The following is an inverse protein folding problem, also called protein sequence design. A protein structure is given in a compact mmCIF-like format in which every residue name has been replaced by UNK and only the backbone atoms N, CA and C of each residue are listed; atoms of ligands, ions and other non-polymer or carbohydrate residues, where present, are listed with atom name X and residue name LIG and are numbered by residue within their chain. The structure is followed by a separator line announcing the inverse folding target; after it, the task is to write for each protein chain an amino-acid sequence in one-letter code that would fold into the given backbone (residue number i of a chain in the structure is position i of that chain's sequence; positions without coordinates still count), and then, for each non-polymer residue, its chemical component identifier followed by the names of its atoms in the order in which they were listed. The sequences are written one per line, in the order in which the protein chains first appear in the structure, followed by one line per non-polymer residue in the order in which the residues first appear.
data_IF_804336602494
#
_entry.id   IF_804336602494
#
_cell.length_a   1.000
_cell.length_b   1.000
_cell.length_c   1.000
_cell.angle_alpha   90.00
_cell.angle_beta   90.00
_cell.angle_gamma   90.00
#
_symmetry.space_group_name_H-M   'P 1'
#
loop_
_entity.id
_entity.type
_entity.pdbx_description
1 polymer ?
#
# COMPACT_ATOMS: atom_id res chain seq x y z
N UNK A 1 -6.63 -14.27 2.94
CA UNK A 1 -6.78 -13.89 4.10
C UNK A 1 -5.58 -12.54 3.95
N UNK A 2 -6.00 -11.29 5.13
CA UNK A 2 -4.85 -10.26 4.64
C UNK A 2 -4.55 -9.43 5.90
N UNK A 3 -3.79 -8.82 6.58
CA UNK A 3 -3.85 -7.68 7.66
C UNK A 3 -4.26 -6.44 7.20
N UNK A 4 -5.27 -5.84 7.55
CA UNK A 4 -4.83 -4.55 7.72
C UNK A 4 -5.67 -4.21 8.79
N UNK A 5 -5.80 -1.93 9.03
CA UNK A 5 -6.31 -1.68 9.82
C UNK A 5 -7.15 -0.47 9.36
N UNK A 6 -7.42 -0.89 7.74
CA UNK A 6 -8.03 0.40 7.13
C UNK A 6 -8.53 0.04 5.90
N UNK A 7 -8.36 0.75 4.62
CA UNK A 7 -8.55 0.64 3.66
C UNK A 7 -8.26 -0.78 2.96
N UNK A 8 -6.92 -1.25 2.33
CA UNK A 8 -6.97 -2.92 2.08
C UNK A 8 -7.89 -3.99 2.67
N UNK A 9 -8.09 -3.82 3.78
CA UNK A 9 -8.93 -4.77 4.73
C UNK A 9 -10.40 -4.83 3.85
N UNK A 10 -10.96 -3.48 3.76
CA UNK A 10 -12.36 -3.18 3.42
C UNK A 10 -12.28 -3.49 1.49
N UNK A 11 -11.32 -3.31 0.91
CA UNK A 11 -10.94 -3.69 -0.66
C UNK A 11 -10.94 -5.05 -0.61
N UNK A 12 -10.56 -5.62 0.18
CA UNK A 12 -10.51 -7.23 0.11
C UNK A 12 -11.97 -8.04 0.69
N UNK A 13 -12.39 -7.46 1.44
CA UNK A 13 -13.45 -7.77 1.69
C UNK A 13 -14.99 -7.76 0.94
N UNK A 14 -14.79 -6.94 0.45
CA UNK A 14 -15.73 -6.28 -0.73
C UNK A 14 -15.03 -6.89 -2.33
N UNK A 15 -14.12 -7.35 -2.16
CA UNK A 15 -13.83 -7.89 -3.53
C UNK A 15 -14.26 -9.55 -3.45
N UNK A 16 -14.19 -10.19 -2.29
CA UNK A 16 -14.62 -11.33 -1.75
C UNK A 16 -15.76 -11.80 -1.40
N UNK A 17 -16.46 -10.29 -1.16
CA UNK A 17 -17.64 -10.54 -1.14
C UNK A 17 -18.68 -10.55 -2.67
N UNK A 18 -18.22 -9.93 -3.52
CA UNK A 18 -18.50 -9.77 -4.93
C UNK A 18 -18.21 -10.84 -5.93
N UNK A 19 -16.82 -11.73 -5.50
CA UNK A 19 -16.80 -13.29 -5.83
C UNK A 19 -17.69 -14.52 -5.03
N UNK A 20 -18.05 -13.87 -3.95
CA UNK A 20 -18.77 -15.05 -3.31
C UNK A 20 -17.65 -15.62 -2.38
N UNK A 21 -16.53 -15.55 -2.20
CA UNK A 21 -15.41 -16.43 -1.49
C UNK A 21 -15.67 -16.02 0.04
N UNK A 22 -14.93 -16.58 1.30
CA UNK A 22 -14.82 -16.17 2.10
C UNK A 22 -13.47 -15.70 2.36
N UNK A 23 -13.55 -14.48 3.45
CA UNK A 23 -12.15 -13.56 3.42
C UNK A 23 -12.21 -13.24 5.43
N UNK A 24 -11.04 -13.78 5.65
CA UNK A 24 -10.41 -13.19 7.01
C UNK A 24 -9.53 -11.79 6.67
N UNK A 25 -9.68 -10.98 7.58
CA UNK A 25 -9.40 -9.65 7.91
C UNK A 25 -8.95 -9.91 9.50
N UNK A 26 -7.14 -9.89 9.62
CA UNK A 26 -6.54 -9.55 10.90
C UNK A 26 -6.35 -7.99 10.93
N UNK A 27 -6.69 -7.66 12.24
CA UNK A 27 -6.67 -6.56 12.37
C UNK A 27 -6.18 -5.91 14.03
N UNK A 28 -5.05 -4.92 14.28
CA UNK A 28 -5.13 -4.73 15.79
C UNK A 28 -5.99 -4.28 16.69
N UNK A 29 -6.64 -4.86 17.72
CA UNK A 29 -7.18 -4.42 18.67
C UNK A 29 -7.08 -2.85 18.86
N UNK A 30 -6.25 -2.45 18.75
CA UNK A 30 -6.62 -0.52 18.34
C UNK A 30 -7.08 -0.27 16.94
N UNK A 31 -7.29 -0.98 16.42
CA UNK A 31 -8.17 -0.34 14.96
C UNK A 31 -9.43 0.29 15.49
N UNK A 32 -9.73 1.48 14.93
CA UNK A 32 -11.03 2.19 15.13
C UNK A 32 -12.20 1.13 14.67
N UNK A 33 -13.18 1.44 15.39
CA UNK A 33 -14.48 0.57 15.75
C UNK A 33 -15.21 0.80 14.11
N UNK A 34 -15.35 1.75 13.82
CA UNK A 34 -15.85 1.81 12.00
C UNK A 34 -14.87 1.03 11.33
N UNK A 35 -14.22 1.39 11.56
CA UNK A 35 -13.08 0.55 10.04
C UNK A 35 -13.40 -0.58 10.24
N UNK A 36 -13.28 -1.73 11.76
CA UNK A 36 -13.62 -2.97 11.73
C UNK A 36 -15.25 -3.40 11.18
N UNK A 37 -15.84 -2.11 11.88
CA UNK A 37 -17.40 -2.24 11.40
C UNK A 37 -17.90 -2.01 9.84
N UNK A 38 -17.24 -1.42 9.09
CA UNK A 38 -17.11 -1.66 7.54
C UNK A 38 -16.61 -2.65 7.18
N UNK A 39 -15.55 -3.65 7.16
CA UNK A 39 -14.84 -4.74 6.92
C UNK A 39 -15.95 -5.50 7.05
N UNK A 40 -16.82 -6.01 8.49
CA UNK A 40 -17.43 -7.12 8.74
C UNK A 40 -18.72 -6.94 7.64
N UNK A 41 -19.22 -5.29 7.17
CA UNK A 41 -20.41 -5.09 6.36
C UNK A 41 -20.39 -5.23 5.30
N UNK A 42 -19.25 -5.88 4.97
CA UNK A 42 -18.45 -6.73 3.40
C UNK A 42 -19.00 -8.23 3.85
N UNK A 43 -19.27 -8.55 5.17
CA UNK A 43 -19.26 -10.02 5.44
C UNK A 43 -17.79 -10.32 5.68
N UNK A 44 -16.47 -10.09 5.85
CA UNK A 44 -15.39 -10.84 5.99
C UNK A 44 -15.69 -11.33 7.37
N UNK A 45 -14.72 -12.01 7.87
CA UNK A 45 -14.55 -12.71 9.68
C UNK A 45 -13.35 -11.26 9.67
N UNK A 46 -13.43 -10.47 10.83
CA UNK A 46 -12.83 -9.88 11.62
C UNK A 46 -11.92 -11.02 12.91
N UNK A 47 -10.10 -10.88 12.89
CA UNK A 47 -9.67 -11.39 14.17
C UNK A 47 -8.52 -10.53 14.14
N UNK A 48 -8.71 -10.11 15.90
CA UNK A 48 -7.93 -9.12 16.27
C UNK A 48 -6.65 -9.38 17.43
N UNK A 49 -6.17 -8.85 16.61
CA UNK A 49 -4.51 -9.38 17.42
C UNK A 49 -3.97 -7.83 18.31
N UNK A 50 -2.60 -8.15 18.62
CA UNK A 50 -1.69 -7.24 18.98
C UNK A 50 -1.27 -6.17 18.12
N UNK A 51 -1.23 -5.04 18.52
CA UNK A 51 -0.81 -3.69 17.42
C UNK A 51 1.09 -4.02 17.09
N UNK A 52 1.12 -5.16 17.12
CA UNK A 52 2.75 -5.34 16.56
C UNK A 52 3.05 -5.90 15.04
N UNK A 53 4.11 -5.80 14.23
CA UNK A 53 3.92 -6.60 13.14
C UNK A 53 3.90 -7.87 13.03
N UNK A 54 5.15 -8.67 14.45
CA UNK A 54 4.68 -9.79 14.39
C UNK A 54 3.51 -10.87 14.95
N UNK A 55 2.64 -9.91 15.58
CA UNK A 55 1.25 -10.41 15.66
C UNK A 55 0.41 -10.11 14.26
N UNK A 56 0.16 -9.46 13.87
CA UNK A 56 -0.27 -9.59 12.09
C UNK A 56 0.42 -10.49 11.44
N UNK A 57 1.68 -11.17 11.34
CA UNK A 57 2.25 -11.94 10.53
C UNK A 57 1.93 -13.18 11.05
N UNK A 58 1.77 -13.38 12.31
CA UNK A 58 1.13 -15.01 12.81
C UNK A 58 0.09 -15.44 12.95
N UNK A 59 -0.87 -14.08 13.08
CA UNK A 59 -2.30 -14.31 12.74
C UNK A 59 -2.99 -14.31 11.47
N UNK A 60 -1.66 -14.12 10.37
CA UNK A 60 -2.57 -13.92 9.01
C UNK A 60 -2.40 -15.22 8.59
N UNK A 61 -0.69 -15.89 8.97
CA UNK A 61 -0.23 -17.24 8.63
C UNK A 61 -1.35 -18.55 9.62
N UNK A 62 -2.00 -17.77 10.49
CA UNK A 62 -2.92 -19.02 11.38
C UNK A 62 -4.22 -19.26 10.76
N UNK A 63 -4.76 -17.73 10.68
CA UNK A 63 -6.21 -18.01 9.48
C UNK A 63 -5.76 -18.70 8.28
N UNK A 64 -4.86 -18.70 7.37
CA UNK A 64 -4.58 -18.68 6.33
C UNK A 64 -4.59 -20.40 6.62
N UNK A 65 -4.01 -21.08 7.36
CA UNK A 65 -3.58 -22.50 7.96
C UNK A 65 -5.32 -23.32 7.69
N UNK A 66 -6.04 -22.34 8.79
CA UNK A 66 -7.77 -23.19 9.67
C UNK A 66 -8.35 -22.90 8.03
N UNK A 67 -8.54 -21.94 7.12
CA UNK A 67 -9.24 -21.57 6.01
C UNK A 67 -8.54 -22.93 4.89
N UNK A 68 -7.59 -24.10 4.94
CA UNK A 68 -7.26 -24.90 4.28
C UNK A 68 -6.10 -24.23 3.70
N UNK A 69 -4.80 -23.53 3.99
CA UNK A 69 -3.90 -22.73 2.85
C UNK A 69 -4.61 -21.60 2.18
N UNK A 70 -5.52 -21.03 2.63
CA UNK A 70 -5.89 -19.78 1.88
C UNK A 70 -5.01 -18.81 1.78
N UNK A 71 -5.27 -17.91 0.39
CA UNK A 71 -4.32 -16.92 -0.09
C UNK A 71 -3.80 -16.05 0.59
N UNK A 72 -2.47 -15.43 1.05
CA UNK A 72 -2.15 -14.06 1.99
C UNK A 72 -2.27 -13.13 0.79
N UNK A 73 -3.01 -12.12 0.67
CA UNK A 73 -3.33 -10.91 0.45
C UNK A 73 -2.40 -9.68 0.88
N UNK A 74 -1.15 -8.98 0.52
CA UNK A 74 -0.70 -8.31 1.04
C UNK A 74 -0.93 -6.97 0.39
N UNK A 75 -0.71 -5.33 0.95
CA UNK A 75 -1.45 -4.65 0.93
C UNK A 75 -0.59 -3.71 -0.07
N UNK A 76 0.62 -4.40 -0.70
CA UNK A 76 1.03 -3.95 -1.53
C UNK A 76 2.21 -4.24 -2.18
N UNK A 77 3.09 -4.92 -1.36
CA UNK A 77 4.14 -5.67 -1.83
C UNK A 77 4.09 -6.75 -2.49
N UNK A 78 3.34 -6.77 -3.66
CA UNK A 78 2.65 -8.06 -4.47
C UNK A 78 2.39 -7.89 -6.08
N UNK A 79 3.19 -8.57 -7.00
CA UNK A 79 3.37 -8.42 -8.46
C UNK A 79 1.47 -8.41 -8.84
N UNK A 80 0.47 -9.02 -8.11
CA UNK A 80 -0.85 -9.08 -8.52
C UNK A 80 -1.43 -7.84 -7.66
N UNK A 81 -0.93 -7.36 -6.91
CA UNK A 81 -1.54 -6.23 -6.09
C UNK A 81 -1.28 -4.52 -7.23
N UNK A 82 0.24 -5.06 -7.42
CA UNK A 82 0.71 -3.84 -8.35
C UNK A 82 0.42 -4.01 -9.50
N UNK A 83 0.09 -4.79 -10.34
CA UNK A 83 -0.53 -4.78 -11.60
C UNK A 83 -2.12 -4.14 -11.43
N UNK A 84 -3.10 -4.77 -10.66
CA UNK A 84 -4.19 -4.47 -9.77
C UNK A 84 -4.50 -2.61 -9.46
N UNK A 85 -3.40 -2.27 -9.12
CA UNK A 85 -3.32 -0.42 -8.70
C UNK A 85 -2.62 -0.17 -9.85
N UNK A 86 -1.84 -0.85 -10.66
CA UNK A 86 -1.57 -0.10 -12.31
C UNK A 86 -2.46 0.48 -13.60
N UNK A 87 -3.83 -0.36 -12.71
CA UNK A 87 -5.03 0.08 -13.44
C UNK A 87 -5.44 1.51 -13.88
N UNK A 88 -5.27 2.54 -12.31
CA UNK A 88 -5.74 3.19 -12.27
C UNK A 88 -4.82 4.23 -12.79
N UNK A 89 -3.72 4.39 -13.01
CA UNK A 89 -2.02 4.54 -14.17
C UNK A 89 -2.98 4.64 -15.72
N UNK A 90 -3.43 3.06 -15.97
CA UNK A 90 -3.61 3.43 -17.43
C UNK A 90 -5.33 4.10 -17.62
N UNK A 91 -6.43 3.80 -16.92
CA UNK A 91 -7.55 4.84 -16.80
C UNK A 91 -6.89 6.28 -17.20
N UNK A 92 -6.13 6.44 -16.30
CA UNK A 92 -5.17 8.39 -16.21
C UNK A 92 -5.00 8.34 -17.63
N UNK A 93 -3.76 7.75 -17.95
CA UNK A 93 -3.49 7.67 -19.97
C UNK A 93 -4.18 7.59 -20.41
N UNK A 94 -5.49 7.03 -20.82
CA UNK A 94 -6.30 7.03 -21.02
C UNK A 94 -7.41 8.14 -21.33
N UNK A 95 -7.53 8.83 -20.35
CA UNK A 95 -8.36 9.94 -19.90
C UNK A 95 -7.48 11.18 -20.56
N UNK A 96 -6.15 11.34 -20.00
CA UNK A 96 -4.91 12.46 -20.32
C UNK A 96 -3.83 12.00 -20.90
N UNK A 97 -3.77 11.77 -22.04
CA UNK A 97 -2.90 11.33 -22.75
C UNK A 97 -1.43 11.90 -22.75
N UNK A 98 -2.21 13.49 -22.32
CA UNK A 98 -0.61 14.61 -22.91
C UNK A 98 -0.32 15.14 -21.53
N UNK A 99 -0.15 14.19 -20.48
CA UNK A 99 0.34 14.34 -19.11
C UNK A 99 1.77 14.63 -19.00
N UNK A 100 2.59 15.81 -18.39
CA UNK A 100 3.45 16.00 -18.08
C UNK A 100 3.99 15.28 -17.57
N UNK A 101 3.47 15.25 -15.86
CA UNK A 101 3.75 14.46 -14.84
C UNK A 101 2.41 14.17 -14.05
N UNK A 102 2.51 12.73 -13.34
CA UNK A 102 1.46 12.18 -12.18
C UNK A 102 2.02 11.97 -10.77
N UNK A 103 1.36 12.62 -10.10
CA UNK A 103 1.75 12.43 -8.74
C UNK A 103 0.87 11.69 -7.78
N UNK A 104 1.90 10.70 -7.18
CA UNK A 104 1.07 9.56 -6.63
C UNK A 104 1.40 9.44 -5.22
N UNK A 105 0.50 9.36 -4.03
CA UNK A 105 0.49 9.21 -3.09
C UNK A 105 1.29 7.37 -2.44
N UNK A 106 2.00 7.83 -1.96
CA UNK A 106 3.23 6.67 -1.63
C UNK A 106 3.51 6.24 -0.21
N UNK A 107 2.22 5.33 0.05
CA UNK A 107 2.82 4.44 1.28
C UNK A 107 3.92 3.03 1.26
N UNK A 108 3.66 2.50 1.13
CA UNK A 108 4.41 0.72 0.57
C UNK A 108 4.86 0.78 -0.86
N UNK A 109 4.07 1.42 -1.24
CA UNK A 109 4.54 1.92 -2.95
C UNK A 109 3.86 1.11 -4.22
N UNK A 110 2.39 0.25 -3.82
CA UNK A 110 2.11 -0.29 -4.45
C UNK A 110 1.26 0.32 -5.95
N UNK A 111 1.08 1.46 -5.24
CA UNK A 111 0.06 2.67 -6.28
C UNK A 111 0.91 3.06 -7.22
N UNK A 112 2.34 3.52 -6.68
CA UNK A 112 3.12 4.14 -7.46
C UNK A 112 3.66 3.15 -8.58
N UNK A 113 4.36 2.13 -8.00
CA UNK A 113 4.81 0.96 -8.85
C UNK A 113 3.93 0.84 -9.90
N UNK A 114 2.88 0.53 -9.54
CA UNK A 114 1.33 0.34 -10.59
C UNK A 114 1.63 1.13 -11.51
N UNK A 115 1.57 2.32 -11.02
CA UNK A 115 1.46 3.88 -12.01
C UNK A 115 2.97 3.87 -13.28
N UNK A 116 3.83 3.43 -12.30
CA UNK A 116 4.88 3.17 -13.29
C UNK A 116 5.25 2.52 -14.27
N UNK A 117 4.80 1.01 -14.23
CA UNK A 117 4.61 0.57 -14.89
C UNK A 117 3.82 0.54 -16.22
N UNK A 118 2.59 1.15 -15.66
CA UNK A 118 1.45 1.43 -16.82
C UNK A 118 2.12 2.49 -17.60
N UNK A 119 2.61 3.38 -16.85
CA UNK A 119 3.23 4.47 -17.74
C UNK A 119 4.30 4.40 -18.63
N UNK A 120 5.16 3.00 -18.09
CA UNK A 120 6.28 3.08 -18.72
C UNK A 120 6.11 2.13 -19.88
N UNK A 121 4.79 1.96 -20.34
CA UNK A 121 4.40 1.19 -21.83
C UNK A 121 4.17 2.34 -22.98
N UNK A 122 4.08 3.77 -22.97
CA UNK A 122 4.63 4.66 -23.36
C UNK A 122 5.71 4.78 -24.42
N UNK A 123 5.80 5.54 -25.42
CA UNK A 123 6.80 6.29 -26.23
C UNK A 123 7.08 7.29 -25.41
N UNK A 124 6.25 8.02 -24.65
CA UNK A 124 7.01 9.36 -24.30
C UNK A 124 6.05 9.18 -22.88
N UNK A 125 6.92 8.53 -21.76
CA UNK A 125 5.90 8.13 -20.81
C UNK A 125 6.06 9.58 -19.59
N UNK A 126 4.74 9.82 -19.06
CA UNK A 126 4.99 11.17 -18.55
C UNK A 126 5.62 10.94 -16.48
N UNK A 127 6.40 12.00 -16.28
CA UNK A 127 6.93 11.84 -14.53
C UNK A 127 6.23 11.36 -14.10
N UNK A 128 6.43 10.04 -13.37
CA UNK A 128 5.86 9.86 -12.21
C UNK A 128 6.51 9.66 -10.87
N UNK A 129 6.32 10.83 -10.17
CA UNK A 129 6.51 11.51 -8.86
C UNK A 129 5.83 10.61 -7.62
N UNK A 130 6.39 10.57 -6.50
CA UNK A 130 6.34 10.38 -5.16
C UNK A 130 5.66 11.55 -4.50
N UNK A 131 4.19 11.41 -3.85
CA UNK A 131 4.12 12.05 -2.48
C UNK A 131 4.12 11.71 -1.51
N UNK A 132 4.67 11.83 -0.67
CA UNK A 132 4.94 11.21 0.84
C UNK A 132 4.78 12.61 2.17
N UNK A 133 4.11 11.86 3.21
CA UNK A 133 4.25 12.66 4.53
C UNK A 133 5.61 13.06 4.35
N UNK A 134 5.73 13.84 5.10
CA UNK A 134 6.90 14.42 6.19
C UNK A 134 7.80 13.46 6.61
N UNK A 135 9.00 13.35 7.05
CA UNK A 135 9.29 12.20 7.90
C UNK A 135 9.61 11.08 7.37
N UNK A 136 9.06 10.70 6.12
CA UNK A 136 8.83 8.99 5.73
C UNK A 136 10.87 8.84 4.92
N UNK A 137 11.32 10.43 4.56
CA UNK A 137 12.37 10.74 3.59
C UNK A 137 12.96 9.72 2.47
N UNK A 138 11.50 9.17 1.81
CA UNK A 138 12.27 8.41 0.13
C UNK A 138 13.23 9.08 -0.28
N UNK A 139 12.59 10.08 -0.73
CA UNK A 139 13.96 11.10 -1.56
C UNK A 139 15.36 10.96 -1.31
N UNK A 140 15.26 10.92 -0.09
CA UNK A 140 16.87 10.76 0.71
C UNK A 140 17.05 9.07 0.44
N UNK A 141 16.43 8.11 0.39
CA UNK A 141 16.88 6.58 0.59
C UNK A 141 17.03 6.03 -1.17
N UNK A 142 16.39 7.03 -2.06
CA UNK A 142 16.46 7.16 -3.39
C UNK A 142 17.73 7.65 -3.81
N UNK A 143 17.64 8.93 -3.02
CA UNK A 143 19.32 9.28 -3.41
C UNK A 143 20.27 8.43 -3.23
N UNK A 144 20.22 8.00 -1.94
CA UNK A 144 21.43 7.03 -1.35
C UNK A 144 21.57 5.59 -1.83
N UNK A 145 20.58 5.48 -2.74
CA UNK A 145 20.21 3.86 -3.26
C UNK A 145 20.30 2.94 -1.69
N UNK A 146 19.34 3.64 -0.87
CA UNK A 146 19.13 2.77 0.15
C UNK A 146 17.61 3.00 0.52
N UNK A 147 17.24 1.81 0.45
CA UNK A 147 15.44 1.47 0.54
C UNK A 147 15.20 1.84 2.30
N UNK A 148 15.77 1.25 2.88
CA UNK A 148 16.15 1.40 4.73
C UNK A 148 17.36 2.21 5.41
N UNK A 149 16.94 3.33 5.19
CA UNK A 149 17.72 4.28 6.14
C UNK A 149 18.09 4.22 7.29
N UNK A 150 16.63 3.75 8.34
CA UNK A 150 17.07 3.30 9.43
C UNK A 150 16.46 2.39 10.02
N UNK A 151 17.03 1.02 9.99
CA UNK A 151 16.58 -0.48 10.58
C UNK A 151 15.68 -0.28 12.04
N UNK A 152 16.12 0.62 12.65
CA UNK A 152 15.11 0.71 14.11
C UNK A 152 14.09 0.78 13.99
N UNK A 153 13.55 1.92 13.00
CA UNK A 153 12.71 2.45 12.61
C UNK A 153 11.54 2.60 11.46
N UNK A 154 12.54 1.59 11.19
CA UNK A 154 11.62 0.72 9.53
C UNK A 154 10.43 -0.07 9.79
N UNK A 155 10.06 -0.45 10.57
CA UNK A 155 9.07 -1.55 10.59
C UNK A 155 8.00 -0.42 11.74
N UNK A 156 8.01 0.92 12.36
CA UNK A 156 7.31 2.02 13.25
C UNK A 156 6.64 2.14 12.52
N UNK A 157 5.16 2.55 12.50
CA UNK A 157 4.00 3.51 11.47
C UNK A 157 5.03 4.87 11.29
N UNK A 158 4.78 5.67 10.41
CA UNK A 158 4.87 7.18 10.43
C UNK A 158 4.01 7.80 11.12
N UNK A 159 4.66 8.61 12.25
CA UNK A 159 3.77 10.03 13.23
C UNK A 159 3.21 10.86 11.67
N UNK A 160 2.14 11.10 11.29
CA UNK A 160 0.88 11.61 10.57
C UNK A 160 -0.37 11.43 10.73
N UNK A 161 -1.39 12.81 10.54
CA UNK A 161 -2.54 12.31 10.55
C UNK A 161 -2.80 11.59 8.79
N UNK A 162 -1.94 11.62 8.03
CA UNK A 162 -2.11 10.91 6.52
C UNK A 162 -2.16 8.83 6.83
N UNK A 163 -3.71 8.63 7.64
CA UNK A 163 -3.47 7.27 7.89
C UNK A 163 -3.58 5.68 7.20
N UNK A 164 -3.65 6.18 6.00
CA UNK A 164 -2.86 5.58 4.65
C UNK A 164 -1.70 5.46 4.35
N UNK A 165 -0.97 6.07 4.85
CA UNK A 165 0.22 6.60 4.41
C UNK A 165 1.29 5.63 5.55
N UNK A 166 1.31 4.89 6.63
CA UNK A 166 1.63 4.52 8.09
C UNK A 166 3.27 4.34 7.78
N UNK A 167 3.58 3.63 6.59
CA UNK A 167 4.99 2.95 6.49
C UNK A 167 5.85 4.03 6.25
N UNK A 168 7.34 3.45 6.22
CA UNK A 168 8.59 4.38 6.55
C UNK A 168 9.36 4.11 4.62
N UNK A 169 9.72 2.92 4.77
CA UNK A 169 10.07 2.49 3.48
C UNK A 169 9.40 1.42 2.50
N UNK A 170 9.58 1.74 1.26
CA UNK A 170 8.58 0.41 0.13
C UNK A 170 8.86 -0.83 0.59
N UNK A 171 8.11 -1.62 -0.11
CA UNK A 171 7.93 -2.87 0.09
C UNK A 171 9.44 -3.11 -0.78
N UNK A 172 9.95 -4.08 -0.80
CA UNK A 172 10.95 -4.57 -1.67
C UNK A 172 11.33 -4.81 -2.94
N UNK A 173 9.64 -5.34 -3.41
CA UNK A 173 9.31 -5.22 -5.25
C UNK A 173 9.09 -4.17 -5.67
N UNK A 174 8.16 -3.03 -4.72
CA UNK A 174 8.07 -1.70 -4.95
C UNK A 174 8.94 -1.10 -5.05
N UNK A 175 10.04 -1.18 -4.71
CA UNK A 175 11.34 -0.33 -4.03
C UNK A 175 12.48 -0.75 -5.92
N UNK A 176 12.40 -2.11 -6.39
CA UNK A 176 12.80 -2.19 -7.49
C UNK A 176 12.06 -1.56 -8.75
N UNK A 177 11.16 -1.69 -8.88
CA UNK A 177 10.26 -0.61 -9.77
C UNK A 177 10.11 0.38 -9.48
N UNK A 178 10.47 1.43 -8.46
CA UNK A 178 10.49 2.55 -8.13
C UNK A 178 11.96 3.26 -8.71
N UNK A 179 12.83 2.63 -8.64
CA UNK A 179 14.06 2.52 -8.26
C UNK A 179 14.51 2.53 -10.22
N UNK A 180 14.22 1.98 -11.10
CA UNK A 180 13.89 1.30 -12.38
C UNK A 180 12.87 2.36 -13.17
N UNK A 181 12.18 2.75 -13.03
CA UNK A 181 10.86 3.29 -13.52
C UNK A 181 10.32 4.63 -13.11
N UNK A 182 10.95 4.96 -11.61
CA UNK A 182 9.95 6.13 -10.93
C UNK A 182 11.18 7.66 -11.30
N UNK A 183 10.47 8.44 -11.19
CA UNK A 183 10.82 9.51 -11.22
C UNK A 183 12.00 9.88 -10.18
N UNK A 184 13.24 10.00 -9.76
CA UNK A 184 13.50 10.65 -8.26
C UNK A 184 13.32 11.47 -7.95
N UNK A 185 12.71 12.41 -7.97
CA UNK A 185 12.09 13.67 -7.20
C UNK A 185 10.84 12.98 -6.64
N UNK A 186 10.98 13.70 -5.12
CA UNK A 186 9.61 13.15 -3.82
C UNK A 186 9.55 14.58 -3.60
N UNK A 187 7.80 14.62 -3.58
CA UNK A 187 7.28 15.81 -2.87
C UNK A 187 6.58 15.10 -1.74
N UNK A 188 7.27 15.70 -0.88
CA UNK A 188 7.30 15.72 0.63
C UNK A 188 6.28 16.76 1.44
N UNK A 189 5.09 16.21 2.36
CA UNK A 189 4.29 17.14 2.50
C UNK A 189 3.72 17.03 3.88
N UNK A 190 3.54 18.38 5.03
CA UNK A 190 3.47 18.17 6.58
C UNK A 190 1.97 17.98 6.63
N UNK A 191 1.86 17.71 7.30
CA UNK A 191 -0.02 17.66 8.33
C UNK A 191 -0.67 18.56 7.88
N UNK A 192 -0.10 19.90 8.23
CA UNK A 192 -0.35 20.96 7.97
C UNK A 192 -1.15 21.37 6.65
N UNK A 193 -0.12 21.00 5.32
CA UNK A 193 -0.09 21.02 4.28
C UNK A 193 -1.32 20.25 3.76
N UNK A 194 -2.06 19.07 4.48
CA UNK A 194 -3.02 18.34 4.35
C UNK A 194 -4.42 18.87 4.96
N UNK A 195 -4.13 19.15 5.68
CA UNK A 195 -5.36 19.96 6.38
C UNK A 195 -6.15 21.20 5.62
#
# INVERSE_FOLDING_TARGET
VTHSSGNHGQALAAAAAMRGVPATVVAPRTTAKAKLDAIRAYGAKVVLCEPTQEARVAGVEREAALMGGARVVPPYNDPAVIAGQGTIGLELLEEVPDLDAILVPTSGGGMLSGTCVAASALESPPRVLAVEPAGKRLGEAIAARQRVLDPETANRPLDTIVDAMPTQCLGPLCWEHVLALGDPTVLSVTDRQVE
#
